data_IF_864575520663
#
_entry.id   IF_864575520663
#
_cell.length_a   1.000
_cell.length_b   1.000
_cell.length_c   1.000
_cell.angle_alpha   90.00
_cell.angle_beta   90.00
_cell.angle_gamma   90.00
#
_symmetry.space_group_name_H-M   'P 1'
#
loop_
_entity.id
_entity.type
_entity.pdbx_description
1 polymer ?
#
# COMPACT_ATOMS: atom_id res chain seq x y z
N UNK A 1 31.26 -14.62 11.71
CA UNK A 1 30.21 -14.64 12.94
C UNK A 1 29.56 -13.15 13.03
N UNK A 2 28.24 -13.37 12.31
CA UNK A 2 27.48 -12.50 12.28
C UNK A 2 26.85 -12.49 13.61
N UNK A 3 26.75 -11.48 14.31
CA UNK A 3 26.32 -11.05 15.37
C UNK A 3 24.13 -11.16 15.33
N UNK A 4 23.32 -11.97 15.15
CA UNK A 4 22.05 -11.15 15.22
C UNK A 4 21.96 -10.68 16.60
N UNK A 5 21.86 -9.66 16.31
CA UNK A 5 21.55 -8.97 17.52
C UNK A 5 19.42 -9.16 18.22
N UNK A 6 20.19 -9.52 19.41
CA UNK A 6 18.53 -9.47 20.26
C UNK A 6 17.28 -8.67 19.93
N UNK A 7 17.67 -7.55 19.62
CA UNK A 7 16.77 -6.24 18.85
C UNK A 7 15.65 -6.48 18.25
N UNK A 8 15.73 -7.43 16.99
CA UNK A 8 14.98 -7.60 15.46
C UNK A 8 13.46 -8.38 16.60
N UNK A 9 13.94 -9.35 17.59
CA UNK A 9 12.92 -10.24 17.31
C UNK A 9 11.70 -9.44 18.76
N UNK A 10 12.17 -8.56 19.29
CA UNK A 10 11.64 -7.96 20.09
C UNK A 10 11.00 -6.89 19.94
N UNK A 11 11.38 -6.28 18.86
CA UNK A 11 10.59 -4.95 18.36
C UNK A 11 9.06 -5.17 17.65
N UNK A 12 9.14 -6.56 16.67
CA UNK A 12 8.27 -7.58 16.35
C UNK A 12 7.31 -7.43 17.12
N UNK A 13 7.45 -8.04 18.35
CA UNK A 13 6.31 -8.38 19.15
C UNK A 13 5.53 -7.06 19.82
N UNK A 14 6.31 -5.64 19.57
CA UNK A 14 5.25 -4.38 20.14
C UNK A 14 4.35 -4.11 19.53
N UNK A 15 4.60 -4.08 18.23
CA UNK A 15 3.71 -3.92 17.02
C UNK A 15 2.79 -4.86 16.60
N UNK A 16 3.25 -6.05 16.13
CA UNK A 16 2.76 -6.83 15.44
C UNK A 16 2.24 -8.35 16.74
N UNK A 17 0.74 -8.43 16.88
CA UNK A 17 0.63 -9.83 17.29
C UNK A 17 1.04 -11.55 16.28
N UNK A 18 1.58 -11.73 17.00
CA UNK A 18 1.87 -13.59 16.67
C UNK A 18 0.90 -14.47 15.54
N UNK A 19 -0.14 -13.69 15.42
CA UNK A 19 -0.90 -13.91 14.41
C UNK A 19 -2.24 -12.90 13.93
N UNK A 20 -2.97 -12.84 12.68
CA UNK A 20 -3.67 -12.20 12.31
C UNK A 20 -4.39 -12.84 11.56
N UNK A 21 -5.84 -13.38 11.94
CA UNK A 21 -6.72 -14.08 10.95
C UNK A 21 -6.91 -13.50 9.17
N UNK A 22 -6.75 -14.09 8.60
CA UNK A 22 -6.31 -14.06 7.26
C UNK A 22 -5.40 -13.09 6.50
N UNK A 23 -4.32 -13.09 6.90
CA UNK A 23 -2.99 -12.77 6.55
C UNK A 23 -1.49 -13.22 7.16
N UNK A 24 -0.95 -14.19 6.50
CA UNK A 24 0.35 -14.17 6.24
C UNK A 24 1.28 -13.38 6.95
N UNK A 25 1.58 -13.16 8.15
CA UNK A 25 2.43 -12.23 8.57
C UNK A 25 3.57 -12.05 8.25
N UNK A 26 4.27 -13.71 8.13
CA UNK A 26 5.65 -14.02 7.54
C UNK A 26 5.97 -13.01 6.11
N UNK A 27 5.17 -13.53 5.11
CA UNK A 27 5.15 -12.88 4.06
C UNK A 27 5.20 -11.51 4.00
N UNK A 28 4.41 -10.93 4.55
CA UNK A 28 4.08 -9.73 4.95
C UNK A 28 4.99 -8.63 5.46
N UNK A 29 5.43 -9.25 6.30
CA UNK A 29 6.67 -8.70 6.71
C UNK A 29 8.43 -9.07 6.24
N UNK A 30 8.40 -9.97 5.69
CA UNK A 30 9.25 -9.85 4.30
C UNK A 30 9.18 -9.04 3.32
N UNK A 31 8.08 -8.68 2.81
CA UNK A 31 7.46 -7.93 2.07
C UNK A 31 7.93 -6.35 2.28
N UNK A 32 7.66 -6.18 3.60
CA UNK A 32 8.18 -4.82 4.24
C UNK A 32 9.63 -4.95 4.58
N UNK A 33 10.53 -5.80 4.26
CA UNK A 33 12.20 -5.43 4.32
C UNK A 33 12.00 -6.01 6.11
N UNK A 34 11.44 -6.64 6.50
CA UNK A 34 11.29 -6.96 8.18
C UNK A 34 10.66 -5.78 8.85
N UNK A 35 10.52 -4.62 8.19
CA UNK A 35 10.15 -3.53 9.24
C UNK A 35 8.97 -3.99 10.22
N UNK A 36 8.61 -3.87 11.44
CA UNK A 36 7.09 -4.68 11.86
C UNK A 36 6.73 -3.25 12.39
N UNK A 37 7.17 -1.79 12.12
CA UNK A 37 6.25 -0.71 12.49
C UNK A 37 5.65 -0.04 10.93
N UNK A 38 6.25 -0.42 10.67
CA UNK A 38 5.93 -0.14 8.68
C UNK A 38 5.18 -1.29 8.01
N UNK A 39 5.20 -2.24 8.14
CA UNK A 39 4.25 -3.18 8.36
C UNK A 39 2.56 -3.06 9.22
N UNK A 40 2.70 -2.78 10.11
CA UNK A 40 1.82 -2.48 11.00
C UNK A 40 1.09 -1.20 9.92
N UNK A 41 1.96 -0.31 10.37
CA UNK A 41 1.30 1.28 9.62
C UNK A 41 0.44 0.38 7.83
N UNK A 42 0.96 -0.25 7.40
CA UNK A 42 0.41 -0.64 6.35
C UNK A 42 -1.02 -1.47 6.20
N UNK A 43 -0.66 -2.50 7.52
CA UNK A 43 -2.14 -2.98 7.92
C UNK A 43 -3.58 -2.13 8.02
N UNK A 44 -3.33 -1.40 9.14
CA UNK A 44 -4.19 0.12 9.74
C UNK A 44 -4.46 0.58 8.41
N UNK A 45 -3.63 1.49 7.60
CA UNK A 45 -3.56 2.38 6.32
C UNK A 45 -4.56 0.98 5.59
N UNK A 46 -4.71 -0.31 5.64
CA UNK A 46 -5.60 -1.03 4.78
C UNK A 46 -7.32 -1.29 5.03
N UNK A 47 -7.23 -1.01 6.56
CA UNK A 47 -8.55 -1.34 7.09
C UNK A 47 -9.38 -0.22 7.14
N UNK A 48 -8.33 0.73 7.25
CA UNK A 48 -8.68 2.64 7.40
C UNK A 48 -9.69 2.54 5.97
N UNK A 49 -8.72 2.26 4.69
CA UNK A 49 -8.60 2.80 3.38
C UNK A 49 -10.23 1.19 2.86
N UNK A 50 -10.08 0.32 3.24
CA UNK A 50 -11.12 -0.37 2.52
C UNK A 50 -12.39 -0.93 3.41
N UNK A 51 -12.81 -0.07 4.63
CA UNK A 51 -13.84 -0.24 5.26
C UNK A 51 -15.16 -0.34 4.48
N UNK A 52 -15.07 0.58 3.58
CA UNK A 52 -16.67 0.76 2.78
C UNK A 52 -16.09 0.40 1.45
N UNK A 53 -15.40 -1.02 1.30
CA UNK A 53 -14.68 -0.66 -0.22
C UNK A 53 -16.04 -1.69 -1.23
N UNK A 54 -16.59 -2.89 -0.67
CA UNK A 54 -18.54 -3.25 -0.74
C UNK A 54 -18.86 -1.68 -1.56
N UNK A 55 -19.38 -1.06 -0.66
CA UNK A 55 -20.51 0.34 -0.77
C UNK A 55 -20.10 1.04 -2.32
N UNK A 56 -18.50 1.03 -2.41
CA UNK A 56 -17.76 1.68 -3.19
C UNK A 56 -17.94 1.20 -4.70
N UNK A 57 -18.09 -0.39 -4.20
CA UNK A 57 -17.94 -1.23 -5.27
C UNK A 57 -19.49 -1.58 -6.14
N UNK A 58 -20.40 -1.60 -5.19
CA UNK A 58 -21.52 -2.02 -5.78
C UNK A 58 -21.97 -0.24 -6.18
N UNK A 59 -21.75 0.76 -5.33
CA UNK A 59 -22.88 1.94 -5.86
C UNK A 59 -21.95 2.25 -7.24
N UNK A 60 -20.84 1.94 -7.59
CA UNK A 60 -20.06 1.79 -8.96
C UNK A 60 -20.92 1.06 -10.05
N UNK A 61 -21.22 0.09 -9.64
CA UNK A 61 -22.15 -1.33 -10.56
C UNK A 61 -23.14 -0.76 -10.77
N UNK A 62 -23.94 -0.54 -9.57
CA UNK A 62 -25.43 0.15 -9.74
C UNK A 62 -25.55 1.82 -10.66
N UNK A 63 -24.66 2.28 -10.51
CA UNK A 63 -24.34 3.49 -11.60
C UNK A 63 -24.16 3.25 -12.95
N UNK A 64 -23.99 1.81 -13.37
CA UNK A 64 -23.44 1.10 -14.77
C UNK A 64 -21.85 1.48 -14.74
N UNK A 65 -21.23 2.25 -14.21
CA UNK A 65 -19.63 2.59 -13.52
C UNK A 65 -18.65 1.17 -13.80
N UNK A 66 -18.71 0.37 -14.68
CA UNK A 66 -18.25 -0.93 -14.67
C UNK A 66 -16.85 -1.15 -14.39
N UNK A 67 -16.34 0.41 -15.47
CA UNK A 67 -14.93 0.38 -15.04
C UNK A 67 -14.31 0.92 -14.16
N UNK A 68 -15.11 1.73 -13.03
CA UNK A 68 -14.71 2.29 -12.05
C UNK A 68 -14.22 1.11 -10.93
N UNK A 69 -16.04 0.49 -11.05
CA UNK A 69 -16.16 -1.01 -9.88
C UNK A 69 -14.92 -1.65 -10.32
N UNK A 70 -14.17 -2.24 -11.48
CA UNK A 70 -13.15 -2.82 -11.84
C UNK A 70 -11.91 -2.30 -11.18
N UNK A 71 -11.59 -1.09 -11.40
CA UNK A 71 -10.71 -0.44 -10.73
C UNK A 71 -10.43 -0.68 -9.05
N UNK A 72 -11.49 0.01 -9.01
CA UNK A 72 -11.35 -0.55 -7.08
C UNK A 72 -11.12 -1.68 -6.76
N UNK A 73 -12.00 -3.19 -7.44
CA UNK A 73 -11.17 -4.49 -7.27
C UNK A 73 -9.90 -4.46 -7.96
N UNK A 74 -8.96 -3.93 -8.46
CA UNK A 74 -8.01 -4.09 -8.98
C UNK A 74 -7.31 -3.77 -8.24
N UNK A 75 -7.27 -2.61 -7.72
CA UNK A 75 -7.04 -1.57 -6.17
C UNK A 75 -6.52 -2.16 -5.01
N UNK A 76 -7.71 -2.87 -4.46
CA UNK A 76 -8.05 -3.61 -3.53
C UNK A 76 -7.54 -5.20 -4.02
N UNK A 77 -7.23 -5.64 -4.62
CA UNK A 77 -6.40 -6.96 -5.28
C UNK A 77 -4.87 -6.97 -4.81
N UNK A 78 -4.47 -5.71 -5.44
CA UNK A 78 -2.57 -5.07 -5.55
C UNK A 78 -2.37 -5.25 -4.15
N UNK A 79 -3.22 -4.11 -3.00
CA UNK A 79 -2.91 -3.38 -1.40
C UNK A 79 -3.08 -4.86 -1.19
N UNK A 80 -4.19 -5.54 -0.76
CA UNK A 80 -4.38 -7.26 -0.37
C UNK A 80 -3.10 -7.87 -0.40
N UNK A 81 -2.73 -7.95 -1.58
CA UNK A 81 -1.57 -8.62 -2.10
C UNK A 81 -0.10 -8.29 -1.12
N UNK A 82 -0.03 -6.94 -1.32
CA UNK A 82 1.02 -6.30 -0.34
C UNK A 82 1.12 -6.63 1.15
N UNK A 83 -0.21 -6.72 1.70
CA UNK A 83 -0.41 -6.96 3.00
C UNK A 83 -0.40 -8.40 3.14
N UNK A 84 -0.40 -9.54 2.37
CA UNK A 84 -0.64 -10.91 2.61
C UNK A 84 -2.14 -11.25 3.06
N UNK A 85 -2.92 -10.64 2.85
CA UNK A 85 -4.39 -11.01 3.18
C UNK A 85 -4.84 -11.60 1.78
N UNK A 86 -4.36 -12.88 1.75
CA UNK A 86 -4.69 -14.21 0.32
C UNK A 86 -5.77 -14.40 0.13
N UNK A 87 -6.97 -14.36 1.05
CA UNK A 87 -7.95 -14.44 1.24
C UNK A 87 -9.01 -13.55 0.09
N UNK A 88 -8.38 -12.21 0.68
CA UNK A 88 -9.08 -10.87 0.27
C UNK A 88 -8.83 -11.11 -1.10
N UNK A 89 -6.92 -11.12 -1.56
CA UNK A 89 -6.74 -11.38 -2.59
C UNK A 89 -7.30 -12.06 -3.92
N UNK A 90 -7.59 -12.89 -3.34
CA UNK A 90 -8.30 -14.02 -4.67
C UNK A 90 -9.67 -13.52 -4.79
N UNK A 91 -10.45 -12.95 -3.82
CA UNK A 91 -11.81 -12.52 -3.79
C UNK A 91 -11.67 -11.67 -5.35
N UNK A 92 -10.86 -10.37 -4.59
CA UNK A 92 -11.01 -9.73 -5.34
C UNK A 92 -10.41 -9.86 -7.06
N UNK A 93 -9.54 -10.78 -7.22
CA UNK A 93 -9.23 -11.31 -8.54
C UNK A 93 -10.21 -11.63 -9.16
N UNK A 94 -11.40 -12.15 -8.47
CA UNK A 94 -12.35 -12.96 -9.43
C UNK A 94 -13.35 -12.05 -9.46
N UNK A 95 -13.55 -11.24 -8.67
CA UNK A 95 -14.34 -9.85 -8.53
C UNK A 95 -14.14 -9.20 -10.05
N UNK A 96 -12.84 -8.84 -9.95
CA UNK A 96 -12.46 -7.97 -11.27
C UNK A 96 -12.54 -8.76 -12.14
N UNK A 97 -12.16 -10.43 -12.72
CA UNK A 97 -12.61 -10.74 -13.91
C UNK A 97 -14.11 -11.17 -14.22
N UNK A 98 -14.94 -11.03 -13.28
CA UNK A 98 -16.05 -11.15 -13.71
C UNK A 98 -16.57 -9.54 -14.04
N UNK A 99 -16.92 -8.63 -13.48
CA UNK A 99 -16.73 -7.54 -13.58
C UNK A 99 -16.20 -7.23 -14.95
N UNK A 100 -15.26 -7.74 -15.41
CA UNK A 100 -14.28 -7.57 -17.36
C UNK A 100 -15.21 -7.72 -17.94
N UNK A 101 -15.63 -9.10 -17.97
CA UNK A 101 -16.57 -10.24 -18.32
C UNK A 101 -18.28 -9.47 -18.48
N UNK A 102 -18.55 -8.26 -17.54
CA UNK A 102 -19.71 -7.85 -17.57
C UNK A 102 -21.07 -8.73 -17.16
N UNK A 103 -20.64 -9.71 -16.23
CA UNK A 103 -21.15 -10.94 -15.93
C UNK A 103 -22.06 -10.77 -14.68
N UNK A 104 -23.05 -9.28 -14.70
CA UNK A 104 -23.59 -8.62 -13.84
C UNK A 104 -24.57 -9.90 -12.81
N UNK A 105 -24.34 -10.93 -12.78
CA UNK A 105 -25.64 -11.73 -12.11
C UNK A 105 -24.48 -12.68 -11.29
N UNK A 106 -23.11 -12.80 -11.25
CA UNK A 106 -22.36 -13.31 -10.76
C UNK A 106 -21.32 -12.45 -9.38
N UNK A 107 -21.34 -11.02 -9.63
CA UNK A 107 -20.65 -10.34 -8.49
C UNK A 107 -21.53 -10.28 -7.73
N UNK A 108 -22.81 -9.99 -7.41
CA UNK A 108 -23.20 -10.05 -5.72
C UNK A 108 -23.05 -10.91 -5.47
N UNK A 109 -22.47 -12.22 -5.27
CA UNK A 109 -22.18 -13.19 -4.76
C UNK A 109 -21.20 -13.33 -4.02
N UNK A 110 -19.57 -12.97 -5.03
CA UNK A 110 -18.28 -12.37 -4.66
C UNK A 110 -17.96 -11.33 -3.70
N UNK A 111 -19.21 -10.52 -4.14
CA UNK A 111 -19.30 -9.13 -3.33
C UNK A 111 -19.59 -9.24 -2.20
N UNK A 112 -20.55 -10.20 -1.82
CA UNK A 112 -21.02 -10.52 -0.58
C UNK A 112 -20.29 -11.67 0.56
N UNK A 113 -19.28 -12.40 -0.55
CA UNK A 113 -18.38 -13.30 0.29
C UNK A 113 -17.31 -12.45 0.26
N UNK A 114 -16.75 -11.59 -0.32
CA UNK A 114 -15.78 -10.52 -0.73
C UNK A 114 -16.21 -10.04 1.32
N UNK A 115 -16.97 -8.85 1.56
CA UNK A 115 -17.16 -8.30 2.21
C UNK A 115 -16.77 -9.19 3.59
N UNK A 116 -17.41 -10.41 3.77
CA UNK A 116 -17.43 -11.59 4.87
C UNK A 116 -15.72 -11.18 5.51
N UNK A 117 -15.46 -11.68 4.24
CA UNK A 117 -13.77 -11.90 4.45
C UNK A 117 -12.97 -11.01 5.03
N UNK A 118 -13.48 -9.32 4.52
CA UNK A 118 -12.55 -8.09 4.49
C UNK A 118 -13.13 -7.52 6.17
N UNK A 119 -14.06 -7.94 6.13
CA UNK A 119 -14.37 -7.42 7.15
C UNK A 119 -13.94 -8.25 8.72
N UNK A 120 -13.90 -9.61 8.50
CA UNK A 120 -12.96 -10.58 9.42
C UNK A 120 -11.70 -10.07 9.91
N UNK A 121 -10.64 -10.05 8.30
CA UNK A 121 -9.54 -9.68 8.55
C UNK A 121 -9.35 -7.76 8.72
N UNK A 122 -9.87 -6.94 8.63
CA UNK A 122 -10.54 -5.40 9.17
C UNK A 122 -10.49 -5.78 10.91
N UNK A 123 -11.42 -6.30 11.15
CA UNK A 123 -11.60 -6.68 12.58
C UNK A 123 -10.50 -7.01 13.34
N UNK A 124 -9.72 -8.07 12.58
CA UNK A 124 -8.92 -9.29 12.70
C UNK A 124 -7.35 -7.74 13.43
N UNK A 125 -7.41 -6.80 12.28
CA UNK A 125 -6.46 -5.70 12.17
C UNK A 125 -6.58 -4.78 13.48
N UNK A 126 -7.65 -3.79 13.44
CA UNK A 126 -7.89 -3.21 14.95
C UNK A 126 -8.08 -4.26 15.93
N UNK A 127 -8.22 -5.22 15.81
CA UNK A 127 -8.48 -5.80 17.37
C UNK A 127 -6.84 -6.23 17.67
N UNK A 128 -6.05 -6.23 16.79
CA UNK A 128 -4.58 -7.19 16.84
C UNK A 128 -3.22 -5.90 16.91
N UNK A 129 -3.51 -4.88 16.28
CA UNK A 129 -2.39 -4.16 15.76
C UNK A 129 -2.44 -2.74 16.96
N UNK A 130 -1.83 -2.87 17.84
CA UNK A 130 -1.07 -1.57 18.68
C UNK A 130 -0.73 -0.37 17.83
N UNK A 131 -1.40 0.54 17.65
CA UNK A 131 -1.05 1.79 16.99
C UNK A 131 0.41 1.79 16.95
N UNK A 132 1.50 1.80 16.10
CA UNK A 132 2.44 2.73 16.51
C UNK A 132 2.14 4.23 16.92
N UNK A 133 2.94 4.34 18.42
CA UNK A 133 2.50 5.89 19.05
C UNK A 133 3.13 7.11 17.50
N UNK A 134 2.43 7.84 17.42
CA UNK A 134 2.44 9.12 16.74
C UNK A 134 3.94 9.39 17.18
N UNK A 135 4.88 8.59 16.59
CA UNK A 135 6.52 9.19 16.38
C UNK A 135 6.01 10.63 15.68
N UNK A 136 5.44 11.38 15.74
CA UNK A 136 5.76 12.55 14.98
C UNK A 136 6.58 12.74 14.14
N UNK A 137 6.74 11.96 12.99
CA UNK A 137 7.63 12.75 12.10
C UNK A 137 8.54 13.74 12.30
N UNK A 138 9.99 13.63 12.70
CA UNK A 138 10.27 14.83 13.28
C UNK A 138 10.04 16.06 12.25
N UNK A 139 9.40 17.30 12.63
CA UNK A 139 9.18 18.04 11.72
C UNK A 139 10.25 18.05 11.17
N UNK A 140 9.96 18.09 9.47
CA UNK A 140 10.93 18.14 8.35
C UNK A 140 11.05 19.82 8.51
N UNK A 141 12.45 19.90 9.55
CA UNK A 141 13.00 21.24 9.63
C UNK A 141 12.86 21.61 8.08
N UNK A 142 12.80 22.86 8.30
CA UNK A 142 12.65 23.04 6.85
C UNK A 142 13.44 22.88 6.03
N UNK A 143 12.79 22.39 4.84
CA UNK A 143 14.14 21.55 4.54
C UNK A 143 14.60 22.97 3.65
N UNK A 144 16.36 22.85 4.77
CA UNK A 144 17.36 23.78 4.20
C UNK A 144 17.14 24.05 2.39
N UNK A 145 16.89 25.10 1.92
CA UNK A 145 16.27 25.58 0.71
C UNK A 145 18.11 25.20 -0.30
N UNK A 146 18.47 25.70 0.38
CA UNK A 146 20.42 25.37 -0.32
C UNK A 146 20.50 23.95 -0.14
N UNK A 147 20.00 23.34 0.55
CA UNK A 147 20.36 21.38 0.83
C UNK A 147 19.34 21.00 -0.59
N UNK A 148 18.17 21.20 -0.40
CA UNK A 148 17.52 20.97 -2.08
C UNK A 148 18.19 21.15 -3.23
N UNK A 149 18.92 22.26 -3.17
CA UNK A 149 19.57 22.89 -4.48
C UNK A 149 20.91 21.96 -5.18
N UNK A 150 21.67 22.19 -3.72
CA UNK A 150 22.86 21.21 -3.52
C UNK A 150 22.40 20.00 -3.97
N UNK A 151 21.26 19.01 -3.50
CA UNK A 151 20.74 17.56 -3.75
C UNK A 151 20.22 17.37 -5.45
N UNK A 152 19.52 18.69 -5.84
CA UNK A 152 18.86 18.55 -7.30
C UNK A 152 20.29 18.60 -8.34
N UNK A 153 21.34 19.55 -8.17
CA UNK A 153 22.31 19.73 -8.64
C UNK A 153 23.61 18.64 -8.61
N UNK A 154 23.51 17.78 -8.08
CA UNK A 154 24.48 16.71 -7.90
C UNK A 154 23.61 15.17 -8.35
N UNK A 155 22.25 15.29 -8.02
CA UNK A 155 21.43 14.32 -9.30
C UNK A 155 21.20 14.68 -10.61
N UNK A 156 21.30 16.30 -11.60
CA UNK A 156 21.36 16.60 -12.38
C UNK A 156 22.88 16.22 -13.03
N UNK A 157 24.12 16.46 -11.81
CA UNK A 157 25.33 15.99 -12.72
C UNK A 157 25.21 14.90 -13.04
N UNK A 158 24.93 13.51 -11.94
CA UNK A 158 24.77 12.59 -12.36
C UNK A 158 24.17 11.89 -13.45
N UNK A 159 22.63 12.61 -13.38
CA UNK A 159 22.02 12.04 -14.74
C UNK A 159 22.66 12.85 -16.02
N UNK A 160 23.26 13.92 -15.98
CA UNK A 160 23.91 14.14 -17.50
C UNK A 160 24.97 13.75 -17.49
N UNK A 161 25.92 12.85 -16.75
CA UNK A 161 26.75 11.90 -17.04
C UNK A 161 26.35 10.34 -17.33
N UNK A 162 25.03 10.13 -17.41
CA UNK A 162 24.64 8.74 -18.12
C UNK A 162 24.30 8.82 -19.03
N UNK A 163 23.74 9.81 -19.50
CA UNK A 163 22.71 9.88 -20.92
C UNK A 163 22.83 11.57 -21.64
N UNK A 164 23.44 11.47 -22.85
CA UNK A 164 23.53 12.61 -23.93
C UNK A 164 22.06 13.38 -23.92
N UNK A 165 20.98 12.87 -24.09
CA UNK A 165 19.73 13.52 -24.55
C UNK A 165 19.27 14.11 -22.59
N UNK A 166 19.81 13.91 -21.74
CA UNK A 166 19.35 14.67 -20.36
C UNK A 166 20.16 16.35 -19.88
N UNK A 167 21.32 16.70 -21.11
CA UNK A 167 21.87 17.80 -21.05
C UNK A 167 20.43 18.78 -21.96
N UNK A 168 20.01 18.30 -22.66
CA UNK A 168 19.26 19.18 -23.51
C UNK A 168 17.85 19.88 -22.74
N UNK A 169 17.60 18.29 -22.10
CA UNK A 169 16.48 19.01 -20.88
C UNK A 169 16.88 19.74 -20.12
N UNK A 170 18.04 19.64 -19.15
CA UNK A 170 18.73 20.49 -18.12
C UNK A 170 18.70 21.96 -19.01
N UNK A 171 19.06 22.15 -20.45
CA UNK A 171 19.32 23.69 -21.00
C UNK A 171 17.68 24.26 -21.10
N UNK A 172 16.77 23.60 -21.28
CA UNK A 172 15.21 23.83 -21.53
C UNK A 172 14.68 24.29 -19.84
N UNK A 173 15.73 23.72 -18.74
CA UNK A 173 15.08 23.86 -17.56
C UNK A 173 16.10 24.87 -16.92
N UNK A 174 16.63 25.35 -17.29
CA UNK A 174 17.60 26.63 -17.09
C UNK A 174 17.35 27.90 -17.84
N UNK A 175 16.21 27.78 -18.79
CA UNK A 175 16.25 29.12 -19.56
C UNK A 175 14.35 29.41 -18.91
N UNK A 176 14.08 28.17 -17.82
CA UNK A 176 12.82 28.41 -17.70
C UNK A 176 12.99 29.24 -15.97
N UNK A 177 13.85 28.95 -15.57
CA UNK A 177 13.73 29.21 -13.64
C UNK A 177 14.93 30.76 -13.83
N UNK A 178 15.70 31.42 -14.95
CA UNK A 178 15.73 32.53 -14.74
C UNK A 178 14.83 33.76 -14.85
#
# INVERSE_FOLDING_TARGET
RVQTTRSDAQTVNDYLPAQISGIDIPSGLHRASGNAELYARLLLNFADRFAGAKQEIQAAVEKGEIDEARSLAHTLKGVAGNISATGVQALARDLEAVLEKKKTQAYAKLLAELELVLDSVIGAIQRGIKEPGVQQCPEAKPADENRIEQTMKQLATLLAKSDPDAQFAMSCLKEAIG
#
